data_IF_414911750250
#
_entry.id   IF_414911750250
#
_cell.length_a   1.000
_cell.length_b   1.000
_cell.length_c   1.000
_cell.angle_alpha   90.00
_cell.angle_beta   90.00
_cell.angle_gamma   90.00
#
_symmetry.space_group_name_H-M   'P 1'
#
loop_
_entity.id
_entity.type
_entity.pdbx_description
1 polymer ?
#
# COMPACT_ATOMS: atom_id res chain seq x y z
N UNK A 1 -10.65 -21.20 -70.21
CA UNK A 1 -11.63 -20.94 -69.28
C UNK A 1 -11.55 -21.95 -67.69
N UNK A 2 -10.62 -22.99 -67.82
CA UNK A 2 -10.39 -23.16 -67.14
C UNK A 2 -9.07 -22.47 -66.16
N UNK A 3 -8.60 -21.50 -66.24
CA UNK A 3 -7.50 -20.94 -66.21
C UNK A 3 -8.02 -19.79 -65.39
N UNK A 4 -8.28 -19.24 -65.30
CA UNK A 4 -8.99 -18.00 -64.87
C UNK A 4 -9.67 -18.54 -63.97
N UNK A 5 -10.67 -19.72 -63.55
CA UNK A 5 -11.13 -19.97 -62.73
C UNK A 5 -10.19 -20.54 -61.46
N UNK A 6 -9.32 -20.86 -61.55
CA UNK A 6 -8.29 -21.75 -60.70
C UNK A 6 -7.15 -20.41 -60.20
N UNK A 7 -7.21 -19.15 -60.79
CA UNK A 7 -6.72 -18.08 -60.47
C UNK A 7 -8.05 -17.28 -59.66
N UNK A 8 -8.75 -17.36 -59.71
CA UNK A 8 -9.98 -16.54 -58.86
C UNK A 8 -10.34 -17.42 -57.54
N UNK A 9 -10.23 -18.52 -57.51
CA UNK A 9 -10.19 -19.32 -56.84
C UNK A 9 -8.77 -19.14 -55.65
N UNK A 10 -7.46 -19.03 -56.16
CA UNK A 10 -6.29 -18.89 -55.37
C UNK A 10 -6.21 -17.76 -54.68
N UNK A 11 -6.87 -16.47 -55.26
CA UNK A 11 -7.05 -14.90 -54.78
C UNK A 11 -7.67 -15.17 -53.91
N UNK A 12 -9.21 -15.63 -53.94
CA UNK A 12 -9.88 -15.58 -52.47
C UNK A 12 -9.20 -16.23 -51.23
N UNK A 13 -8.62 -17.83 -51.78
CA UNK A 13 -8.00 -18.17 -50.25
C UNK A 13 -7.05 -17.52 -50.16
N UNK A 14 -6.28 -16.62 -50.93
CA UNK A 14 -5.36 -15.91 -49.96
C UNK A 14 -5.64 -14.59 -49.36
N UNK A 15 -6.87 -14.14 -49.76
CA UNK A 15 -7.79 -13.11 -49.13
C UNK A 15 -8.28 -13.55 -47.84
N UNK A 16 -8.99 -14.57 -47.68
CA UNK A 16 -8.85 -15.23 -46.57
C UNK A 16 -8.30 -15.89 -45.32
N UNK A 17 -6.88 -16.42 -46.01
CA UNK A 17 -5.89 -16.74 -44.89
C UNK A 17 -5.04 -14.84 -44.34
N UNK A 18 -5.24 -14.18 -45.39
CA UNK A 18 -4.66 -13.27 -44.66
C UNK A 18 -5.71 -11.77 -44.00
N UNK A 19 -6.64 -12.04 -44.04
CA UNK A 19 -7.96 -11.18 -43.33
C UNK A 19 -7.79 -12.30 -41.84
N UNK A 20 -7.82 -13.70 -42.13
CA UNK A 20 -7.90 -14.37 -40.43
C UNK A 20 -7.10 -14.61 -39.90
N UNK A 21 -5.54 -14.06 -40.64
CA UNK A 21 -4.39 -14.06 -39.64
C UNK A 21 -4.12 -12.76 -39.04
N UNK A 22 -4.74 -11.83 -39.63
CA UNK A 22 -4.17 -10.07 -39.15
C UNK A 22 -5.49 -9.95 -38.28
N UNK A 23 -6.32 -10.33 -38.40
CA UNK A 23 -7.59 -10.50 -37.16
C UNK A 23 -7.01 -11.16 -35.79
N UNK A 24 -6.72 -12.53 -36.12
CA UNK A 24 -6.34 -13.41 -34.70
C UNK A 24 -4.89 -12.98 -34.41
N UNK A 25 -3.65 -12.38 -35.07
CA UNK A 25 -2.67 -11.68 -35.07
C UNK A 25 -3.19 -10.33 -33.70
N UNK A 26 -4.15 -9.57 -34.27
CA UNK A 26 -4.57 -8.64 -33.40
C UNK A 26 -5.03 -9.00 -32.42
N UNK A 27 -6.03 -9.99 -32.40
CA UNK A 27 -6.77 -10.66 -31.11
C UNK A 27 -5.70 -11.03 -30.05
N UNK A 28 -4.70 -11.80 -30.40
CA UNK A 28 -3.45 -12.11 -29.84
C UNK A 28 -2.96 -11.15 -29.19
N UNK A 29 -2.33 -9.76 -30.26
CA UNK A 29 -1.69 -8.84 -29.45
C UNK A 29 -2.51 -8.04 -28.55
N UNK A 30 -3.89 -8.09 -28.69
CA UNK A 30 -4.74 -7.03 -27.48
C UNK A 30 -4.87 -8.00 -26.33
N UNK A 31 -5.01 -9.26 -26.54
CA UNK A 31 -5.27 -10.19 -25.42
C UNK A 31 -4.00 -10.59 -24.67
N UNK A 32 -2.58 -10.12 -25.45
CA UNK A 32 -1.36 -10.15 -24.83
C UNK A 32 -0.91 -9.07 -24.43
N UNK A 33 -1.39 -7.79 -24.85
CA UNK A 33 -1.27 -6.69 -23.67
C UNK A 33 -2.14 -6.39 -23.20
N UNK A 34 -3.35 -7.02 -23.05
CA UNK A 34 -4.60 -7.19 -21.54
C UNK A 34 -3.71 -7.90 -20.33
N UNK A 35 -2.77 -8.67 -20.69
CA UNK A 35 -2.65 -10.10 -20.15
C UNK A 35 -0.61 -9.46 -19.44
N UNK A 36 -0.05 -8.64 -20.59
CA UNK A 36 1.11 -8.35 -20.13
C UNK A 36 1.21 -7.05 -19.28
N UNK A 37 0.13 -5.85 -19.25
CA UNK A 37 -0.08 -5.20 -18.94
C UNK A 37 -1.00 -5.24 -16.83
N UNK A 38 -1.24 -6.66 -17.18
CA UNK A 38 -1.21 -6.68 -16.15
C UNK A 38 -0.50 -7.66 -15.26
N UNK A 39 0.65 -7.55 -15.45
CA UNK A 39 1.68 -7.89 -14.44
C UNK A 39 2.69 -7.02 -13.86
N UNK A 40 2.82 -6.09 -13.61
CA UNK A 40 3.32 -5.14 -12.55
C UNK A 40 2.98 -5.61 -10.98
N UNK A 41 3.23 -6.73 -10.77
CA UNK A 41 3.20 -6.83 -9.28
C UNK A 41 3.66 -5.77 -8.60
N UNK A 42 3.06 -4.88 -7.82
CA UNK A 42 3.65 -4.10 -7.03
C UNK A 42 3.80 -4.55 -5.30
N UNK A 43 4.77 -4.51 -4.42
CA UNK A 43 5.15 -4.81 -3.12
C UNK A 43 4.48 -4.68 -2.40
N UNK A 44 3.87 -5.66 -1.86
CA UNK A 44 3.17 -5.69 -0.43
C UNK A 44 3.80 -6.05 0.74
N UNK A 45 3.62 -5.80 2.04
CA UNK A 45 4.27 -6.31 3.13
C UNK A 45 3.50 -7.25 3.62
N UNK A 46 3.54 -8.08 4.11
CA UNK A 46 2.71 -9.10 5.13
C UNK A 46 3.58 -9.09 6.66
N UNK A 47 3.02 -8.59 7.27
CA UNK A 47 3.36 -8.62 8.83
C UNK A 47 2.90 -9.12 10.01
N UNK A 48 3.40 -9.75 10.43
CA UNK A 48 3.27 -9.85 11.87
C UNK A 48 3.84 -9.11 13.27
N UNK A 49 2.69 -8.21 13.75
CA UNK A 49 2.82 -7.61 14.59
C UNK A 49 2.80 -8.03 15.92
N UNK A 50 2.41 -9.52 16.41
CA UNK A 50 2.51 -9.62 17.15
C UNK A 50 3.14 -10.65 17.92
N UNK A 51 3.64 -11.49 19.47
CA UNK A 51 4.35 -11.87 19.79
C UNK A 51 4.72 -13.08 19.74
N UNK A 52 3.66 -14.07 19.13
CA UNK A 52 3.26 -15.40 18.85
C UNK A 52 3.62 -15.80 17.03
N UNK A 53 4.23 -16.61 16.34
CA UNK A 53 4.89 -17.10 15.30
C UNK A 53 3.39 -17.19 15.01
N UNK A 54 3.19 -16.62 13.34
CA UNK A 54 1.91 -17.30 12.73
C UNK A 54 1.75 -18.05 11.50
N UNK A 55 1.08 -18.67 11.05
CA UNK A 55 0.94 -19.56 9.46
C UNK A 55 -0.85 -19.34 9.16
N UNK A 56 -0.19 -18.45 7.64
CA UNK A 56 -1.53 -18.33 6.91
C UNK A 56 -1.22 -18.47 5.39
N UNK A 57 -2.45 -18.55 4.88
CA UNK A 57 -2.26 -18.85 3.23
C UNK A 57 -2.51 -17.54 2.79
N UNK A 58 -1.80 -17.33 1.19
CA UNK A 58 -2.32 -16.17 0.46
C UNK A 58 -2.23 -16.61 -1.03
N UNK A 59 -3.53 -16.78 -1.58
CA UNK A 59 -3.95 -17.25 -2.57
C UNK A 59 -3.69 -18.69 -2.32
N UNK A 60 -3.51 -19.55 -1.49
CA UNK A 60 -3.18 -20.52 -1.34
C UNK A 60 -1.79 -21.21 -1.46
N UNK A 61 -1.27 -20.30 -1.37
CA UNK A 61 0.32 -20.45 -0.44
C UNK A 61 0.54 -20.08 0.72
N UNK A 62 1.19 -21.23 1.27
CA UNK A 62 1.21 -20.71 2.60
C UNK A 62 2.98 -20.23 3.39
N UNK A 63 2.18 -19.27 4.21
CA UNK A 63 3.70 -18.37 4.58
C UNK A 63 3.58 -18.47 6.11
N UNK A 64 4.48 -18.66 6.90
CA UNK A 64 4.98 -18.35 8.56
C UNK A 64 5.85 -17.44 8.65
N UNK A 65 5.57 -16.21 9.65
CA UNK A 65 6.01 -15.23 10.25
C UNK A 65 6.42 -15.76 11.51
N UNK A 66 7.67 -15.04 11.44
CA UNK A 66 8.10 -15.18 13.60
C UNK A 66 7.69 -13.91 13.85
N UNK A 67 7.45 -14.11 15.41
CA UNK A 67 6.78 -12.58 16.12
C UNK A 67 7.47 -11.65 15.91
N UNK A 68 6.77 -10.38 15.42
CA UNK A 68 7.59 -8.92 15.01
C UNK A 68 8.10 -9.00 13.96
N UNK A 69 7.90 -9.72 12.78
CA UNK A 69 8.11 -9.42 11.90
C UNK A 69 7.60 -8.98 10.50
N UNK A 70 8.23 -8.82 9.32
CA UNK A 70 7.70 -8.01 8.23
C UNK A 70 8.60 -9.07 7.22
N UNK A 71 7.74 -9.21 6.23
CA UNK A 71 8.11 -9.66 4.67
C UNK A 71 7.59 -8.51 3.55
N UNK A 72 8.53 -8.48 2.77
CA UNK A 72 8.40 -7.54 1.45
C UNK A 72 7.86 -8.83 0.41
N UNK A 73 6.92 -8.74 -0.08
CA UNK A 73 6.43 -9.81 -1.41
C UNK A 73 5.99 -9.32 -2.58
N UNK A 74 5.47 -10.12 -3.59
CA UNK A 74 5.25 -9.69 -4.84
C UNK A 74 3.39 -9.71 -5.25
N UNK A 75 2.30 -8.53 -5.20
CA UNK A 75 1.41 -9.18 -5.40
C UNK A 75 0.56 -8.02 -6.48
N UNK A 76 0.18 -9.45 -7.17
CA UNK A 76 -0.50 -8.32 -8.27
C UNK A 76 -1.77 -7.60 -7.83
N UNK A 77 -2.14 -6.86 -8.35
CA UNK A 77 -3.30 -6.07 -8.92
C UNK A 77 -5.04 -7.19 -9.17
N UNK A 78 -5.80 -6.94 -8.62
CA UNK A 78 -7.29 -8.04 -8.19
C UNK A 78 -7.34 -8.55 -6.89
N UNK A 79 -8.49 -9.58 -7.15
CA UNK A 79 -9.22 -10.29 -6.11
C UNK A 79 -7.82 -11.56 -5.65
N UNK A 80 -7.79 -11.13 -4.24
CA UNK A 80 -6.81 -12.22 -3.73
C UNK A 80 -8.03 -12.53 -2.54
N UNK A 81 -7.26 -14.13 -1.72
CA UNK A 81 -8.35 -14.75 -0.77
C UNK A 81 -6.40 -14.97 0.39
N UNK A 82 -7.07 -14.63 1.75
CA UNK A 82 -6.12 -14.41 3.20
C UNK A 82 -7.21 -15.73 4.13
N UNK A 83 -6.38 -16.85 4.16
CA UNK A 83 -6.95 -17.79 4.97
C UNK A 83 -5.58 -17.58 6.32
N UNK A 84 -6.45 -17.27 7.44
CA UNK A 84 -6.06 -17.25 8.96
C UNK A 84 -6.74 -18.26 9.74
N UNK A 85 -6.36 -18.83 10.46
CA UNK A 85 -7.28 -19.91 11.46
C UNK A 85 -8.42 -20.33 10.92
N UNK A 86 -8.26 -20.87 10.22
CA UNK A 86 -9.69 -20.97 9.46
C UNK A 86 -10.41 -20.16 8.92
N UNK A 87 -10.51 -18.92 8.64
CA UNK A 87 -11.01 -18.07 8.64
C UNK A 87 -10.86 -17.37 6.77
N UNK A 88 -11.40 -17.44 5.97
CA UNK A 88 -11.41 -16.59 4.65
C UNK A 88 -11.80 -15.72 4.74
N UNK A 89 -10.60 -14.53 4.55
CA UNK A 89 -10.93 -13.26 4.02
C UNK A 89 -10.73 -12.67 2.11
N UNK A 90 -11.50 -12.26 1.56
CA UNK A 90 -11.04 -11.78 0.49
C UNK A 90 -11.18 -10.04 0.37
N UNK A 91 -10.31 -9.92 -0.34
CA UNK A 91 -9.41 -8.64 -0.82
C UNK A 91 -9.41 -8.08 -2.20
N UNK A 92 -9.16 -6.92 -2.46
CA UNK A 92 -8.98 -6.42 -3.96
C UNK A 92 -7.70 -5.61 -3.82
N UNK A 93 -6.72 -5.72 -4.70
CA UNK A 93 -5.35 -5.05 -4.57
C UNK A 93 -5.49 -4.27 -5.51
N UNK A 94 -6.13 -2.72 -5.73
CA UNK A 94 -5.90 -1.53 -6.63
C UNK A 94 -4.50 -1.35 -7.10
N UNK A 95 -4.49 -1.57 -8.39
CA UNK A 95 -3.62 -0.41 -9.03
C UNK A 95 -2.95 0.74 -8.53
N UNK A 96 -1.91 0.90 -8.46
CA UNK A 96 -0.58 1.90 -7.97
C UNK A 96 -1.40 2.94 -9.04
N UNK A 97 -1.60 4.29 -8.12
CA UNK A 97 -2.07 5.43 -9.19
C UNK A 97 -0.85 5.76 -9.48
N UNK A 98 -0.97 6.68 -10.29
CA UNK A 98 0.54 7.14 -11.38
C UNK A 98 1.51 7.95 -10.79
N UNK A 99 1.05 8.83 -9.74
CA UNK A 99 1.81 9.64 -8.63
C UNK A 99 1.80 9.12 -7.58
N UNK A 100 1.23 7.74 -6.61
CA UNK A 100 1.11 8.03 -5.85
C UNK A 100 2.07 6.54 -5.41
N UNK A 101 3.01 6.38 -4.15
CA UNK A 101 3.03 5.32 -3.03
C UNK A 101 2.24 4.57 -2.27
N UNK A 102 1.47 3.95 -3.35
CA UNK A 102 0.63 3.11 -2.91
C UNK A 102 1.13 1.59 -1.80
N UNK A 103 1.07 2.04 -0.44
CA UNK A 103 1.61 1.06 0.28
C UNK A 103 0.68 0.18 0.63
N UNK A 104 1.05 -1.24 1.06
CA UNK A 104 0.10 -1.78 0.68
C UNK A 104 0.31 -3.20 2.25
N UNK A 105 -0.16 -3.56 3.11
CA UNK A 105 -0.23 -4.23 3.89
C UNK A 105 -0.84 -5.51 4.06
N UNK A 106 -0.81 -6.72 3.87
CA UNK A 106 -1.58 -7.55 4.30
C UNK A 106 -1.01 -7.93 6.09
N UNK A 107 -2.39 -8.21 6.72
CA UNK A 107 -2.67 -8.01 7.98
C UNK A 107 -3.29 -9.35 8.34
N UNK A 108 -2.46 -10.66 8.24
CA UNK A 108 -3.43 -11.90 8.55
C UNK A 108 -4.15 -11.54 10.12
N UNK A 109 -3.75 -11.46 11.05
CA UNK A 109 -4.29 -11.38 12.66
C UNK A 109 -5.25 -9.89 12.70
N UNK A 110 -5.32 -9.03 11.68
CA UNK A 110 -6.21 -8.29 11.94
C UNK A 110 -5.80 -7.17 13.08
N UNK A 111 -4.61 -7.01 13.18
CA UNK A 111 -4.03 -6.40 14.33
C UNK A 111 -3.81 -5.12 13.84
N UNK A 112 -3.89 -3.90 15.03
CA UNK A 112 -4.36 -2.55 14.76
C UNK A 112 -3.16 -1.53 14.19
N UNK A 113 -2.96 -0.96 13.29
CA UNK A 113 -2.59 0.01 12.84
C UNK A 113 -2.90 1.38 13.24
N UNK A 114 -1.88 2.38 12.67
CA UNK A 114 -2.27 3.74 12.63
C UNK A 114 -1.36 4.60 11.67
N UNK A 115 -2.39 5.11 10.73
CA UNK A 115 -2.12 5.90 9.55
C UNK A 115 -1.93 7.72 10.64
N UNK A 116 -0.71 8.02 10.11
CA UNK A 116 -0.75 9.43 11.30
C UNK A 116 -0.31 10.39 10.29
N UNK A 117 -0.75 11.71 10.13
CA UNK A 117 -0.50 12.63 9.48
C UNK A 117 0.54 13.28 10.53
N UNK A 118 1.88 13.70 10.18
CA UNK A 118 2.76 14.13 10.52
C UNK A 118 2.78 15.54 9.86
N UNK A 119 3.33 16.83 10.38
CA UNK A 119 3.71 17.87 10.07
C UNK A 119 4.55 18.87 10.60
N UNK A 120 5.50 18.89 9.34
CA UNK A 120 6.32 19.51 9.22
C UNK A 120 6.44 21.11 9.19
N UNK A 121 6.68 21.84 9.85
CA UNK A 121 6.28 23.39 9.50
C UNK A 121 7.30 24.18 10.71
N UNK A 122 7.65 25.61 9.98
CA UNK A 122 8.26 26.61 11.04
C UNK A 122 7.39 27.21 11.61
N UNK A 123 7.58 28.13 12.79
CA UNK A 123 6.24 29.05 13.19
C UNK A 123 4.74 28.84 13.08
N UNK A 124 4.42 27.13 13.74
CA UNK A 124 2.93 26.63 13.75
C UNK A 124 2.61 26.86 15.18
N UNK A 125 1.60 27.20 15.50
CA UNK A 125 0.95 27.02 17.26
C UNK A 125 0.93 26.14 17.11
N UNK A 126 0.78 25.14 17.85
CA UNK A 126 0.65 23.72 18.50
C UNK A 126 -0.82 23.33 18.02
N UNK A 127 -1.88 24.53 17.87
CA UNK A 127 -3.15 24.49 17.68
C UNK A 127 -3.49 24.50 16.63
N UNK A 128 -2.92 25.47 15.87
CA UNK A 128 -2.26 25.52 14.17
C UNK A 128 -1.69 24.40 13.50
N UNK A 129 -1.14 23.97 14.38
CA UNK A 129 -0.25 22.63 13.71
C UNK A 129 -1.56 20.67 13.97
N UNK A 130 -2.32 21.13 14.99
CA UNK A 130 -2.93 20.54 15.27
C UNK A 130 -4.01 20.49 14.10
N UNK A 131 -4.73 21.50 13.76
CA UNK A 131 -5.65 22.12 12.61
C UNK A 131 -5.44 21.23 11.75
N UNK A 132 -4.10 21.60 11.51
CA UNK A 132 -3.72 21.55 9.74
C UNK A 132 -3.36 19.95 9.53
N UNK A 133 -3.10 19.26 10.76
CA UNK A 133 -2.60 17.78 10.79
C UNK A 133 -4.14 16.83 10.40
N UNK A 134 -5.03 17.49 11.34
CA UNK A 134 -6.54 16.70 11.50
C UNK A 134 -7.18 16.60 10.41
N UNK A 135 -7.19 15.42 9.84
CA UNK A 135 -7.77 15.53 8.21
C UNK A 135 -8.37 14.33 8.22
N UNK A 136 -8.33 13.13 8.93
CA UNK A 136 -9.52 12.38 9.09
C UNK A 136 -10.63 12.18 9.86
N UNK A 137 -11.64 11.75 9.56
CA UNK A 137 -12.57 11.94 10.66
C UNK A 137 -12.98 10.63 11.47
N UNK A 138 -13.14 10.99 13.03
CA UNK A 138 -13.15 10.79 14.46
C UNK A 138 -14.13 10.87 15.21
N UNK A 139 -14.22 10.52 16.12
CA UNK A 139 -15.32 10.94 17.50
C UNK A 139 -14.83 11.51 17.90
N UNK A 140 -14.42 12.67 19.11
CA UNK A 140 -14.15 13.19 20.04
C UNK A 140 -14.59 12.49 21.65
N UNK A 141 -14.13 12.80 22.78
CA UNK A 141 -14.23 11.68 23.83
C UNK A 141 -15.90 11.74 24.15
N UNK A 142 -16.74 12.21 23.42
CA UNK A 142 -18.03 12.24 23.71
C UNK A 142 -18.86 11.91 22.71
N UNK A 143 -18.12 11.07 21.86
CA UNK A 143 -18.82 10.25 20.62
C UNK A 143 -19.19 11.26 19.59
N UNK A 144 -19.13 12.70 19.42
CA UNK A 144 -19.35 13.55 18.60
C UNK A 144 -18.53 13.46 17.44
N UNK A 145 -18.64 13.60 16.15
CA UNK A 145 -17.92 14.30 14.85
C UNK A 145 -16.82 14.58 14.76
N UNK A 146 -15.87 14.21 14.92
CA UNK A 146 -14.60 15.51 14.98
C UNK A 146 -13.37 15.02 13.67
N UNK A 147 -12.52 15.85 13.80
CA UNK A 147 -11.24 15.80 13.51
C UNK A 147 -9.95 15.29 13.46
N UNK A 148 -9.18 14.21 13.67
CA UNK A 148 -8.14 13.61 14.00
C UNK A 148 -6.70 13.36 13.31
N UNK A 149 -5.74 13.63 13.88
CA UNK A 149 -4.12 13.82 12.63
C UNK A 149 -4.17 12.45 12.65
N UNK A 150 -4.77 10.76 13.15
CA UNK A 150 -4.59 9.92 13.19
C UNK A 150 -5.61 8.79 12.48
N UNK A 151 -5.41 7.90 11.69
CA UNK A 151 -6.47 7.28 11.30
C UNK A 151 -6.16 5.47 12.17
N UNK A 152 -7.54 4.49 12.83
CA UNK A 152 -6.84 3.47 12.67
C UNK A 152 -7.41 2.22 11.69
N UNK A 153 -6.82 1.75 11.81
CA UNK A 153 -6.71 0.45 10.11
C UNK A 153 -6.25 -0.83 10.98
N UNK A 154 -7.50 -2.25 10.92
CA UNK A 154 -7.43 -3.18 10.76
C UNK A 154 -8.03 -3.96 10.20
N UNK A 155 -7.82 -3.84 9.13
CA UNK A 155 -8.79 -4.56 8.05
C UNK A 155 -7.75 -5.64 7.61
N UNK A 156 -7.54 -7.21 6.86
CA UNK A 156 -7.21 -7.92 6.62
C UNK A 156 -5.85 -7.26 5.33
N UNK A 157 -6.40 -6.39 5.17
CA UNK A 157 -5.72 -5.75 3.56
C UNK A 157 -6.06 -4.03 3.96
N UNK A 158 -4.60 -3.86 3.76
CA UNK A 158 -4.65 -2.14 4.23
C UNK A 158 -3.64 -1.51 2.92
N UNK A 159 -4.17 -0.89 2.06
CA UNK A 159 -3.74 -0.07 1.09
C UNK A 159 -4.04 1.70 1.28
N UNK A 160 -2.86 2.20 1.65
CA UNK A 160 -3.21 3.83 1.47
C UNK A 160 -1.45 4.50 0.63
N UNK A 161 -2.13 5.64 0.57
CA UNK A 161 -0.91 6.72 0.01
C UNK A 161 -0.33 6.66 1.35
N UNK A 162 1.15 6.68 1.68
CA UNK A 162 2.09 6.73 2.76
C UNK A 162 3.33 7.13 2.16
N UNK A 163 3.78 8.28 3.05
CA UNK A 163 5.23 8.65 3.00
C UNK A 163 6.53 8.08 3.56
N UNK A 164 6.01 7.30 4.41
CA UNK A 164 7.20 6.24 5.29
C UNK A 164 5.77 5.11 5.47
N UNK A 165 6.44 3.64 5.33
CA UNK A 165 6.19 2.63 5.32
C UNK A 165 6.44 2.05 7.13
N UNK A 166 6.31 1.05 7.08
CA UNK A 166 6.24 0.26 8.56
C UNK A 166 7.42 0.50 9.83
N UNK A 167 8.78 0.31 8.57
CA UNK A 167 9.84 -0.02 9.11
C UNK A 167 10.84 1.14 8.53
N UNK A 168 10.35 2.33 8.45
CA UNK A 168 10.83 3.70 7.91
C UNK A 168 10.93 4.50 8.45
N UNK A 169 11.64 5.17 9.26
CA UNK A 169 11.61 6.18 9.79
C UNK A 169 11.33 7.22 9.20
N UNK A 170 10.71 8.50 10.31
CA UNK A 170 10.36 9.53 10.21
C UNK A 170 11.91 10.24 9.84
N UNK A 171 11.78 11.51 9.32
CA UNK A 171 12.80 12.40 9.07
C UNK A 171 12.59 13.31 10.06
N UNK A 172 13.70 14.04 10.54
CA UNK A 172 13.64 15.35 11.60
C UNK A 172 13.15 16.26 11.05
N UNK A 173 13.67 16.51 9.89
CA UNK A 173 13.01 17.63 9.20
C UNK A 173 13.25 17.32 7.50
N UNK A 174 11.89 17.99 6.93
CA UNK A 174 11.80 18.19 5.85
C UNK A 174 12.10 19.28 4.89
N UNK A 175 12.11 19.25 3.93
CA UNK A 175 11.98 20.12 2.18
C UNK A 175 10.75 20.80 2.54
N UNK A 176 10.10 22.25 3.28
CA UNK A 176 8.58 22.95 3.15
C UNK A 176 9.08 23.66 1.78
N UNK A 177 8.06 23.81 0.94
CA UNK A 177 8.07 24.75 -0.53
C UNK A 177 7.86 25.98 0.14
N UNK A 178 8.75 26.69 -0.32
CA UNK A 178 8.57 28.29 -0.38
C UNK A 178 6.93 28.97 -0.55
N UNK A 179 6.17 28.54 -1.42
CA UNK A 179 4.68 28.59 -0.91
C UNK A 179 3.72 28.47 0.13
N UNK A 180 4.88 27.70 0.64
CA UNK A 180 3.52 26.99 2.02
C UNK A 180 4.74 27.09 3.68
N UNK A 181 4.07 27.01 3.98
CA UNK A 181 4.59 27.25 6.07
C UNK A 181 4.65 25.99 6.26
N UNK A 182 4.43 24.93 5.72
CA UNK A 182 3.95 23.49 6.54
C UNK A 182 4.23 22.72 4.96
N UNK A 183 4.64 21.43 5.22
CA UNK A 183 4.11 19.98 4.58
C UNK A 183 3.79 19.02 5.47
N UNK A 184 2.33 17.98 5.24
CA UNK A 184 2.00 17.06 5.99
C UNK A 184 2.62 15.26 5.30
N UNK A 185 3.33 14.60 6.01
CA UNK A 185 3.75 13.65 5.24
C UNK A 185 2.98 12.38 6.35
N UNK A 186 2.72 11.09 5.90
CA UNK A 186 1.33 10.00 6.23
C UNK A 186 2.98 9.02 6.76
N UNK A 187 2.79 8.37 7.54
CA UNK A 187 2.99 7.54 8.51
C UNK A 187 2.37 6.96 8.59
N UNK A 188 2.85 5.52 8.65
CA UNK A 188 2.18 4.00 9.18
C UNK A 188 2.65 3.39 10.26
N UNK A 189 1.78 3.25 10.76
CA UNK A 189 2.54 2.52 12.33
C UNK A 189 1.82 1.42 13.12
N UNK A 190 2.81 0.26 13.28
CA UNK A 190 2.12 -0.74 14.19
C UNK A 190 1.29 -0.03 15.37
N UNK A 191 0.61 -0.17 16.33
CA UNK A 191 -0.05 0.20 17.57
C UNK A 191 0.79 0.79 18.27
N UNK A 192 1.39 -0.27 18.85
CA UNK A 192 2.68 -0.74 19.83
C UNK A 192 3.60 0.50 19.60
N UNK A 193 4.37 0.62 18.14
CA UNK A 193 5.27 1.56 17.72
C UNK A 193 5.03 2.74 17.66
N UNK A 194 3.48 3.01 17.32
CA UNK A 194 2.63 4.53 17.22
C UNK A 194 2.75 4.89 18.71
N UNK A 195 2.24 4.12 19.65
CA UNK A 195 2.40 4.21 21.21
C UNK A 195 4.16 5.14 21.67
N UNK A 196 4.60 3.80 21.27
CA UNK A 196 6.78 4.84 21.81
C UNK A 196 6.85 5.98 20.89
N UNK A 197 6.42 6.13 19.61
CA UNK A 197 6.49 7.58 19.24
C UNK A 197 6.06 8.52 19.77
N UNK A 198 4.57 8.75 20.51
CA UNK A 198 4.17 9.52 21.02
C UNK A 198 4.66 9.83 22.05
N UNK A 199 4.95 8.73 23.31
CA UNK A 199 5.40 8.96 24.14
C UNK A 199 7.24 9.23 23.99
N UNK A 200 7.83 9.33 22.98
CA UNK A 200 9.41 9.76 22.85
C UNK A 200 9.83 11.36 22.44
N UNK A 201 8.54 12.09 22.96
CA UNK A 201 8.18 13.16 23.31
C UNK A 201 8.97 13.97 24.99
N UNK A 202 9.45 12.64 25.53
CA UNK A 202 10.02 12.49 26.80
C UNK A 202 11.16 11.98 27.06
N UNK A 203 11.77 11.52 26.34
CA UNK A 203 13.40 10.58 26.16
C UNK A 203 14.34 11.37 25.70
N UNK A 204 14.56 12.26 26.34
CA UNK A 204 16.24 12.63 25.99
C UNK A 204 16.16 14.13 27.05
N UNK A 205 16.21 13.43 28.11
CA UNK A 205 17.03 14.34 29.04
C UNK A 205 18.08 13.14 30.03
N UNK A 206 18.95 12.36 29.60
CA UNK A 206 19.82 11.82 30.53
C UNK A 206 20.81 13.25 31.12
N UNK A 207 20.29 13.72 32.14
CA UNK A 207 21.41 14.15 32.66
C UNK A 207 22.11 13.48 33.28
N UNK A 208 23.30 13.01 32.53
CA UNK A 208 24.46 12.23 33.42
C UNK A 208 25.11 12.88 34.60
N UNK A 209 25.43 12.09 35.74
CA UNK A 209 25.31 12.83 36.25
C UNK A 209 26.73 13.47 36.59
N UNK A 210 27.48 14.85 36.34
CA UNK A 210 28.99 15.52 36.57
C UNK A 210 29.65 14.80 37.45
N UNK A 211 30.41 14.17 37.34
CA UNK A 211 31.45 13.81 37.85
C UNK A 211 32.18 15.26 38.38
N UNK A 212 32.14 15.35 39.58
CA UNK A 212 32.80 16.54 40.48
C UNK A 212 34.37 15.88 40.96
N UNK A 213 35.62 16.42 40.43
CA UNK A 213 36.69 15.93 41.04
C UNK A 213 37.19 16.98 42.17
#
# INVERSE_FOLDING_TARGET
MNEFLNEAKAGAKAWLVKAGTSLAVILLVVIGARVYSSSKSAESVIDNPTEEAITFKLDGKDYTLEPKTSQVIKLSKGEHSLEYLGETTKFTKKAPKFLDTDYSVINPTKSLYVLYNEIYGENLTETEAHEKSSTYDCEDDQGKPDKCPRKFLSDAFIQESVDYGLDEDTPENVDVAKSTRYTIKKKLFRKDDFSRYMDGGNEDVILEPVAVE
#
